data_IF_793846315399
#
_entry.id   IF_793846315399
#
_cell.length_a   1.000
_cell.length_b   1.000
_cell.length_c   1.000
_cell.angle_alpha   90.00
_cell.angle_beta   90.00
_cell.angle_gamma   90.00
#
_symmetry.space_group_name_H-M   'P 1'
#
loop_
_entity.id
_entity.type
_entity.pdbx_description
1 polymer ?
#
# COMPACT_ATOMS: atom_id res chain seq x y z
N UNK A 1 -17.59 49.86 55.11
CA UNK A 1 -16.44 49.23 54.60
C UNK A 1 -17.15 47.48 54.83
N UNK A 2 -17.12 47.01 56.28
CA UNK A 2 -17.33 45.48 56.46
C UNK A 2 -18.00 45.28 55.63
N UNK A 3 -19.72 45.33 55.95
CA UNK A 3 -20.53 45.40 55.07
C UNK A 3 -20.71 44.93 53.41
N UNK A 4 -19.31 46.12 52.87
CA UNK A 4 -19.53 45.93 51.37
C UNK A 4 -18.11 44.91 50.98
N UNK A 5 -17.21 44.54 52.04
CA UNK A 5 -16.19 43.74 52.22
C UNK A 5 -17.11 41.65 52.06
N UNK A 6 -18.06 41.70 52.84
CA UNK A 6 -18.76 40.91 53.54
C UNK A 6 -19.76 40.31 51.63
N UNK A 7 -20.38 41.51 51.48
CA UNK A 7 -21.41 41.27 50.07
C UNK A 7 -20.58 40.83 49.12
N UNK A 8 -19.35 41.36 48.74
CA UNK A 8 -18.47 40.93 47.96
C UNK A 8 -18.07 39.91 48.22
N UNK A 9 -17.81 38.68 49.03
CA UNK A 9 -17.18 37.82 49.45
C UNK A 9 -18.40 36.66 49.49
N UNK A 10 -19.40 37.47 49.59
CA UNK A 10 -20.83 36.17 49.22
C UNK A 10 -20.97 36.05 47.44
N UNK A 11 -20.75 37.29 46.92
CA UNK A 11 -20.96 37.02 45.41
C UNK A 11 -20.17 37.00 44.90
N UNK A 12 -18.55 36.21 45.35
CA UNK A 12 -17.68 35.95 44.95
C UNK A 12 -17.43 34.29 44.62
N UNK A 13 -17.94 33.95 46.40
CA UNK A 13 -18.38 32.71 46.76
C UNK A 13 -19.32 31.93 46.16
N UNK A 14 -20.70 32.66 45.25
CA UNK A 14 -21.92 32.30 44.73
C UNK A 14 -21.41 32.14 43.28
N UNK A 15 -20.23 32.83 42.58
CA UNK A 15 -19.87 33.00 41.47
C UNK A 15 -18.83 31.50 41.20
N UNK A 16 -18.26 31.18 42.38
CA UNK A 16 -17.22 30.31 42.75
C UNK A 16 -17.89 28.76 42.91
N UNK A 17 -18.99 28.85 43.75
CA UNK A 17 -20.05 27.66 43.28
C UNK A 17 -20.83 27.62 41.88
N UNK A 18 -21.07 28.04 41.64
CA UNK A 18 -21.44 28.17 39.57
C UNK A 18 -20.34 27.71 38.99
N UNK A 19 -19.40 28.45 39.24
CA UNK A 19 -18.30 27.97 38.44
C UNK A 19 -18.09 26.12 38.73
N UNK A 20 -17.76 25.95 40.00
CA UNK A 20 -17.39 24.47 40.46
C UNK A 20 -18.41 23.46 39.77
N UNK A 21 -19.99 23.72 39.98
CA UNK A 21 -20.92 23.28 39.16
C UNK A 21 -20.81 22.77 38.11
N UNK A 22 -20.78 24.14 37.03
CA UNK A 22 -20.73 24.19 35.88
C UNK A 22 -19.08 23.71 35.09
N UNK A 23 -18.18 24.01 35.86
CA UNK A 23 -17.08 23.42 34.91
C UNK A 23 -16.35 21.50 35.85
N UNK A 24 -17.42 21.45 36.60
CA UNK A 24 -17.36 19.79 37.53
C UNK A 24 -17.50 19.10 36.33
N UNK A 25 -19.00 19.39 35.63
CA UNK A 25 -19.48 18.51 34.95
C UNK A 25 -18.49 18.19 34.15
N UNK A 26 -18.32 19.26 33.13
CA UNK A 26 -17.28 19.20 31.77
C UNK A 26 -16.16 18.53 32.22
N UNK A 27 -15.34 19.09 33.33
CA UNK A 27 -14.26 18.30 33.85
C UNK A 27 -14.50 16.78 33.91
N UNK A 28 -15.10 16.48 34.47
CA UNK A 28 -15.69 15.21 34.44
C UNK A 28 -15.86 14.02 32.91
N UNK A 29 -16.79 14.84 32.04
CA UNK A 29 -16.73 14.26 31.08
C UNK A 29 -15.65 14.68 30.18
N UNK A 30 -14.52 15.32 30.28
CA UNK A 30 -13.19 15.41 29.58
C UNK A 30 -12.33 14.11 30.40
N UNK A 31 -12.38 14.12 31.71
CA UNK A 31 -12.09 12.56 32.26
C UNK A 31 -11.82 11.54 31.45
N UNK A 32 -13.67 11.17 31.29
CA UNK A 32 -13.95 9.87 30.65
C UNK A 32 -13.87 9.77 29.38
N UNK A 33 -13.91 11.24 28.59
CA UNK A 33 -13.41 11.00 27.24
C UNK A 33 -11.79 10.40 27.16
N UNK A 34 -11.19 10.92 27.85
CA UNK A 34 -9.47 10.77 28.45
C UNK A 34 -9.23 8.96 28.45
N UNK A 35 -9.86 8.66 29.71
CA UNK A 35 -10.36 7.20 29.90
C UNK A 35 -10.37 5.76 28.80
N UNK A 36 -11.73 6.78 28.18
CA UNK A 36 -12.04 6.05 27.07
C UNK A 36 -11.12 5.97 25.85
N UNK A 37 -10.46 7.04 25.60
CA UNK A 37 -9.65 6.94 24.34
C UNK A 37 -7.80 6.66 24.67
N UNK A 38 -7.64 6.69 26.24
CA UNK A 38 -6.68 5.43 26.54
C UNK A 38 -7.13 4.52 26.38
N UNK A 39 -8.10 3.61 26.45
CA UNK A 39 -8.63 2.42 26.61
C UNK A 39 -8.44 1.93 25.01
N UNK A 40 -9.34 2.61 24.27
CA UNK A 40 -9.14 2.43 22.96
C UNK A 40 -7.40 2.57 22.20
N UNK A 41 -6.87 3.40 22.62
CA UNK A 41 -5.68 3.37 22.36
C UNK A 41 -4.83 2.12 22.56
N UNK A 42 -4.87 1.72 23.83
CA UNK A 42 -4.52 0.20 24.69
C UNK A 42 -5.31 -1.06 23.78
N UNK A 43 -6.47 -0.82 23.39
CA UNK A 43 -7.07 -2.37 22.80
C UNK A 43 -6.38 -2.26 21.39
N UNK A 44 -6.52 -0.60 20.89
CA UNK A 44 -6.26 -0.95 19.39
C UNK A 44 -4.29 -1.53 19.33
N UNK A 45 -3.61 -0.76 20.68
CA UNK A 45 -1.92 -1.59 20.33
C UNK A 45 -1.44 -2.48 19.85
N UNK A 46 -2.20 -3.75 19.41
CA UNK A 46 -1.87 -5.17 18.91
C UNK A 46 -2.04 -4.77 17.47
N UNK A 47 -3.23 -4.33 17.17
CA UNK A 47 -3.39 -4.00 15.35
C UNK A 47 -2.64 -3.09 14.87
N UNK A 48 -2.03 -2.19 15.79
CA UNK A 48 -1.36 -1.09 14.94
C UNK A 48 0.25 -1.73 15.10
N UNK A 49 0.62 -2.68 15.94
CA UNK A 49 1.87 -3.67 15.42
C UNK A 49 1.92 -4.44 14.69
N UNK A 50 0.87 -5.17 14.46
CA UNK A 50 0.36 -5.98 13.30
C UNK A 50 0.55 -5.18 12.14
N UNK A 51 -0.11 -4.12 12.06
CA UNK A 51 -0.01 -3.12 10.59
C UNK A 51 1.18 -2.72 10.40
N UNK A 52 2.49 -2.20 11.42
CA UNK A 52 3.94 -1.81 10.96
C UNK A 52 4.48 -2.83 11.05
N UNK A 53 4.19 -3.96 11.37
CA UNK A 53 5.26 -5.25 11.01
C UNK A 53 4.90 -5.72 9.51
N UNK A 54 3.62 -5.96 9.17
CA UNK A 54 2.67 -6.12 8.23
C UNK A 54 3.53 -5.19 6.89
N UNK A 55 3.80 -3.95 7.42
CA UNK A 55 4.35 -2.96 6.54
C UNK A 55 5.48 -2.94 6.50
N UNK A 56 6.32 -3.16 7.38
CA UNK A 56 7.73 -3.43 6.88
C UNK A 56 8.26 -5.24 6.60
N UNK A 57 7.54 -5.90 6.82
CA UNK A 57 7.78 -7.03 5.81
C UNK A 57 7.44 -7.16 4.45
N UNK A 58 6.39 -6.25 3.76
CA UNK A 58 6.23 -5.85 2.62
C UNK A 58 6.80 -5.23 1.79
N UNK A 59 7.44 -4.12 2.49
CA UNK A 59 8.42 -2.70 2.22
C UNK A 59 9.85 -3.75 1.90
N UNK A 60 10.40 -4.56 2.85
CA UNK A 60 11.29 -5.62 2.42
C UNK A 60 11.10 -5.91 1.60
N UNK A 61 10.60 -7.20 1.44
CA UNK A 61 9.77 -8.35 0.14
C UNK A 61 10.32 -6.94 -1.00
N UNK A 62 9.55 -5.97 -1.18
CA UNK A 62 9.55 -5.08 -2.42
C UNK A 62 10.74 -4.20 -2.52
N UNK A 63 11.53 -4.18 -1.40
CA UNK A 63 13.29 -3.47 -1.93
C UNK A 63 13.92 -4.76 -2.50
N UNK A 64 13.65 -5.87 -2.09
CA UNK A 64 14.50 -7.45 -2.52
C UNK A 64 13.92 -7.69 -4.01
N UNK A 65 12.87 -7.03 -4.37
CA UNK A 65 12.08 -7.76 -5.66
C UNK A 65 13.20 -7.23 -6.65
N UNK A 66 13.92 -7.99 -7.44
CA UNK A 66 14.35 -7.94 -8.53
C UNK A 66 13.16 -8.02 -9.96
N UNK A 67 12.84 -6.92 -9.63
CA UNK A 67 11.94 -6.60 -11.08
C UNK A 67 13.01 -6.71 -12.42
N UNK A 68 14.10 -5.78 -12.07
CA UNK A 68 15.13 -5.23 -13.49
C UNK A 68 15.56 -6.57 -13.95
N UNK A 69 16.37 -7.44 -12.79
CA UNK A 69 16.31 -8.91 -13.54
C UNK A 69 15.54 -9.90 -14.45
N UNK A 70 14.11 -9.40 -13.41
CA UNK A 70 13.24 -10.36 -14.30
C UNK A 70 12.75 -9.66 -15.79
N UNK A 71 12.78 -8.70 -15.54
CA UNK A 71 12.40 -8.11 -17.28
C UNK A 71 13.78 -7.95 -18.14
N UNK A 72 15.08 -8.53 -17.46
CA UNK A 72 15.96 -8.76 -18.98
C UNK A 72 15.97 -10.34 -18.72
N UNK A 73 15.53 -10.79 -17.87
CA UNK A 73 15.74 -12.53 -18.61
C UNK A 73 14.47 -12.42 -19.31
N UNK A 74 13.21 -12.11 -18.98
CA UNK A 74 12.51 -12.15 -20.30
C UNK A 74 12.85 -11.54 -21.74
N UNK A 75 13.48 -10.28 -21.56
CA UNK A 75 13.71 -9.78 -23.15
C UNK A 75 14.66 -11.04 -23.12
N UNK A 76 15.75 -11.13 -22.77
CA UNK A 76 16.61 -12.46 -22.91
C UNK A 76 16.08 -13.66 -23.91
N UNK A 77 15.19 -14.24 -23.17
CA UNK A 77 14.03 -15.42 -23.36
C UNK A 77 13.65 -14.77 -25.03
N UNK A 78 12.84 -13.16 -25.17
CA UNK A 78 12.41 -13.28 -26.27
C UNK A 78 13.06 -12.80 -27.44
N UNK A 79 14.18 -12.34 -27.31
CA UNK A 79 15.68 -12.29 -28.32
C UNK A 79 15.90 -13.99 -28.55
N UNK A 80 15.94 -14.67 -27.59
CA UNK A 80 16.44 -16.63 -28.31
C UNK A 80 14.95 -16.88 -29.00
N UNK A 81 13.96 -16.28 -28.63
CA UNK A 81 12.70 -16.98 -29.49
C UNK A 81 13.01 -16.38 -30.82
N UNK A 82 13.03 -15.14 -30.52
CA UNK A 82 13.17 -14.31 -32.14
C UNK A 82 14.20 -15.19 -33.28
N UNK A 83 15.37 -15.39 -32.45
CA UNK A 83 16.49 -16.04 -33.08
C UNK A 83 16.30 -17.45 -33.68
N UNK A 84 15.41 -18.22 -32.92
CA UNK A 84 14.70 -19.56 -33.20
C UNK A 84 13.98 -19.50 -34.47
N UNK A 85 12.91 -18.42 -34.46
CA UNK A 85 12.17 -18.27 -35.42
C UNK A 85 12.74 -17.69 -36.22
N UNK A 86 13.25 -16.87 -36.39
CA UNK A 86 14.16 -16.16 -37.33
C UNK A 86 15.07 -17.18 -38.51
N UNK A 87 15.59 -18.48 -37.98
CA UNK A 87 16.05 -19.90 -38.10
C UNK A 87 14.89 -20.35 -38.91
N UNK A 88 14.20 -20.95 -38.52
CA UNK A 88 12.79 -21.59 -38.93
C UNK A 88 12.41 -21.04 -40.37
N UNK A 89 12.48 -19.69 -40.25
CA UNK A 89 11.80 -18.92 -41.53
C UNK A 89 12.88 -18.86 -42.71
N UNK A 90 14.04 -19.01 -41.87
CA UNK A 90 15.30 -19.09 -43.29
C UNK A 90 15.40 -20.60 -43.71
N UNK A 91 14.58 -21.22 -43.50
CA UNK A 91 14.71 -22.48 -43.48
C UNK A 91 15.95 -23.65 -43.92
N UNK A 92 16.48 -22.92 -42.59
CA UNK A 92 17.89 -23.81 -41.93
C UNK A 92 17.67 -24.60 -41.09
N UNK A 93 18.06 -26.73 -41.62
CA UNK A 93 17.74 -27.28 -40.82
C UNK A 93 16.78 -28.29 -41.16
N UNK A 94 16.79 -29.62 -41.05
CA UNK A 94 15.80 -30.49 -41.10
C UNK A 94 14.36 -30.09 -39.90
N UNK A 95 14.51 -29.22 -39.16
CA UNK A 95 13.05 -28.45 -38.58
C UNK A 95 12.27 -27.55 -39.60
N UNK A 96 13.14 -26.75 -40.54
CA UNK A 96 12.73 -25.90 -41.09
C UNK A 96 11.79 -26.54 -42.41
N UNK A 97 12.50 -27.68 -42.36
CA UNK A 97 11.64 -28.76 -43.86
C UNK A 97 9.99 -29.28 -43.10
N UNK A 98 9.85 -29.41 -41.79
CA UNK A 98 8.82 -30.13 -41.07
C UNK A 98 8.05 -29.15 -40.17
N UNK A 99 8.23 -28.23 -40.02
CA UNK A 99 7.53 -26.69 -39.27
C UNK A 99 6.89 -25.81 -40.30
N UNK A 100 6.85 -26.33 -41.76
CA UNK A 100 6.20 -24.81 -42.60
C UNK A 100 4.88 -24.72 -42.30
N UNK A 101 4.49 -24.64 -41.14
CA UNK A 101 2.85 -24.76 -40.86
C UNK A 101 2.83 -23.05 -39.79
N UNK A 102 2.97 -21.49 -41.02
CA UNK A 102 2.55 -20.61 -41.01
C UNK A 102 2.23 -20.16 -39.49
N UNK A 103 1.47 -20.70 -39.47
CA UNK A 103 0.14 -20.53 -37.95
C UNK A 103 0.74 -20.57 -36.59
N UNK A 104 1.49 -21.22 -36.23
CA UNK A 104 2.76 -21.44 -35.14
C UNK A 104 3.98 -20.16 -35.25
N UNK A 105 4.50 -19.68 -36.66
CA UNK A 105 5.19 -18.47 -36.60
C UNK A 105 4.37 -17.68 -35.85
N UNK A 106 3.35 -17.44 -36.70
CA UNK A 106 2.12 -16.32 -36.64
C UNK A 106 1.77 -15.90 -35.20
N UNK A 107 1.72 -17.16 -34.41
CA UNK A 107 0.59 -17.21 -33.12
C UNK A 107 2.10 -16.55 -32.14
N UNK A 108 3.42 -17.30 -32.63
CA UNK A 108 4.29 -16.82 -31.07
C UNK A 108 5.05 -15.15 -31.58
N UNK A 109 4.74 -15.13 -32.60
CA UNK A 109 5.32 -13.55 -33.15
C UNK A 109 4.51 -12.63 -32.62
N UNK A 110 2.74 -13.03 -32.42
CA UNK A 110 1.62 -11.96 -32.08
C UNK A 110 1.96 -12.49 -30.46
N UNK A 111 2.60 -13.45 -30.04
CA UNK A 111 2.50 -13.65 -28.18
C UNK A 111 4.25 -12.79 -28.13
N UNK A 112 5.00 -12.53 -28.35
CA UNK A 112 6.43 -12.35 -28.35
C UNK A 112 5.65 -10.48 -28.50
N UNK A 113 5.07 -10.12 -29.22
CA UNK A 113 4.42 -8.52 -29.71
C UNK A 113 3.71 -8.26 -28.14
N UNK A 114 2.49 -9.10 -28.03
CA UNK A 114 1.61 -8.87 -26.68
C UNK A 114 2.45 -8.73 -25.19
N UNK A 115 3.78 -9.75 -25.37
CA UNK A 115 4.54 -9.70 -23.80
C UNK A 115 5.20 -8.09 -24.15
N UNK A 116 5.96 -7.81 -25.53
CA UNK A 116 6.55 -6.57 -25.18
C UNK A 116 5.61 -5.36 -25.19
N UNK A 117 4.28 -5.14 -24.95
CA UNK A 117 3.30 -4.32 -25.01
C UNK A 117 3.30 -4.61 -23.75
N UNK A 118 2.99 -5.84 -22.87
CA UNK A 118 2.98 -6.12 -21.10
C UNK A 118 3.66 -5.28 -20.55
N UNK A 119 5.48 -5.69 -21.29
CA UNK A 119 6.53 -5.24 -20.70
C UNK A 119 6.29 -3.94 -20.11
N UNK A 120 6.27 -3.38 -21.30
CA UNK A 120 5.93 -1.75 -21.32
C UNK A 120 4.82 -0.84 -20.75
N UNK A 121 3.95 -1.88 -20.20
CA UNK A 121 2.85 -1.41 -19.39
C UNK A 121 2.96 -1.40 -18.31
N UNK A 122 3.44 -2.56 -17.48
CA UNK A 122 4.18 -2.73 -16.97
C UNK A 122 5.65 -1.12 -15.72
N UNK A 123 6.28 -1.27 -16.83
CA UNK A 123 7.36 -0.14 -16.64
C UNK A 123 6.91 1.34 -16.75
N UNK A 124 5.49 1.96 -17.75
CA UNK A 124 4.99 2.75 -17.84
C UNK A 124 4.00 2.81 -16.80
N UNK A 125 3.22 2.06 -16.03
CA UNK A 125 2.36 1.93 -15.05
C UNK A 125 2.14 0.62 -13.99
N UNK A 126 3.37 0.73 -13.51
CA UNK A 126 3.69 0.01 -11.92
C UNK A 126 2.76 -0.24 -11.03
N UNK A 127 2.03 0.88 -11.12
CA UNK A 127 1.10 0.87 -9.87
C UNK A 127 -0.28 0.06 -10.40
N UNK A 128 -0.76 -0.34 -11.53
CA UNK A 128 -1.68 -1.15 -11.90
C UNK A 128 -0.94 -2.42 -11.85
N UNK A 129 0.02 -3.06 -11.24
CA UNK A 129 0.33 -4.61 -11.26
C UNK A 129 0.61 -4.88 -10.21
N UNK A 130 1.17 -4.20 -9.14
CA UNK A 130 1.50 -4.43 -7.70
C UNK A 130 0.05 -3.44 -6.88
N UNK A 131 -0.07 -4.75 -6.39
CA UNK A 131 -1.29 -4.51 -5.24
C UNK A 131 -0.70 -4.83 -3.83
N UNK A 132 -1.15 -3.92 -3.06
CA UNK A 132 -1.16 -4.63 -1.45
C UNK A 132 -2.25 -5.11 -1.20
N UNK A 133 -1.85 -6.52 -0.59
CA UNK A 133 -3.09 -6.46 0.20
C UNK A 133 -2.75 -6.73 1.60
N UNK A 134 -3.17 -5.72 2.28
CA UNK A 134 -3.61 -5.83 3.45
C UNK A 134 -4.29 -7.11 4.22
N UNK A 135 -3.51 -8.12 5.06
CA UNK A 135 -4.21 -8.85 5.27
C UNK A 135 -3.51 -8.98 7.32
#
# INVERSE_FOLDING_TARGET
NINRSFSNIESATYSLDTLMVTEGSRVSSILQNIDSLTYTLQSNRKQFTAIINNFEMISDSLAKADIQGTFNHINETLNELETVLAKINSGEGSMGMLLNDDSLYVELDRSAKELNLLLKDIRENPKRYVKFSLF
#
